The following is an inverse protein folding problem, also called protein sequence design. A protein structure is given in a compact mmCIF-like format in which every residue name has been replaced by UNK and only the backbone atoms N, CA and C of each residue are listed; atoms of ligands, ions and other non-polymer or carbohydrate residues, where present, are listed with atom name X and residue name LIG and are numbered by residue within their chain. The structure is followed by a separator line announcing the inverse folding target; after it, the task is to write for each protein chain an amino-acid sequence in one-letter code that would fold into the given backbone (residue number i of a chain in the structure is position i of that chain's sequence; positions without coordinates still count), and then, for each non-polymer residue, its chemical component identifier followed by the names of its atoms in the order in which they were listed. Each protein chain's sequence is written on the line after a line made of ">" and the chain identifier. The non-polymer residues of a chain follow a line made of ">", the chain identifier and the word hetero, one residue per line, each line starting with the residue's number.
data_IF_812876545355
#
_entry.id   IF_812876545355
#
_cell.length_a   1.000
_cell.length_b   1.000
_cell.length_c   1.000
_cell.angle_alpha   90.00
_cell.angle_beta   90.00
_cell.angle_gamma   90.00
#
_symmetry.space_group_name_H-M   'P 1'
#
loop_
_entity.id
_entity.type
_entity.pdbx_description
1 polymer ?
#
# COMPACT_ATOMS: atom_id res chain seq x y z
N UNK A 1 -3.10 -16.11 3.36
CA UNK A 1 -4.14 -14.98 2.61
C UNK A 1 -3.46 -13.34 2.46
N UNK A 2 -3.93 -12.33 1.77
CA UNK A 2 -3.20 -11.11 1.16
C UNK A 2 -4.27 -10.04 1.13
N UNK A 3 -4.22 -9.17 1.76
CA UNK A 3 -4.95 -8.32 1.82
C UNK A 3 -4.27 -6.94 1.87
N UNK A 4 -4.23 -6.76 0.42
CA UNK A 4 -2.76 -5.89 -0.68
C UNK A 4 -3.75 -5.31 -1.31
N UNK A 5 -4.77 -4.26 -0.88
CA UNK A 5 -5.37 -2.93 -1.62
C UNK A 5 -4.59 -1.55 -1.30
N UNK A 6 -4.34 -0.75 -2.39
CA UNK A 6 -3.60 0.65 -2.06
C UNK A 6 -4.93 1.83 -2.97
N UNK A 7 -4.72 2.93 -3.17
CA UNK A 7 -5.73 3.92 -3.30
C UNK A 7 -4.64 4.99 -4.43
N UNK A 8 -5.39 5.26 -5.58
CA UNK A 8 -4.51 5.84 -6.16
C UNK A 8 -4.64 7.23 -6.02
N UNK A 9 -3.62 8.43 -5.61
CA UNK A 9 -2.53 8.98 -4.61
C UNK A 9 -2.90 9.01 -3.40
N UNK A 10 -3.16 8.01 -2.99
CA UNK A 10 -2.97 7.73 -1.56
C UNK A 10 -1.95 6.83 -0.95
N UNK A 11 -1.04 7.22 0.38
CA UNK A 11 -0.25 6.08 0.86
C UNK A 11 -1.36 5.24 1.82
N UNK A 12 -1.42 3.46 1.64
CA UNK A 12 -1.70 3.05 2.56
C UNK A 12 -0.73 1.76 2.91
N UNK A 13 -1.10 1.26 3.87
CA UNK A 13 -0.54 0.01 4.33
C UNK A 13 -1.06 -1.28 3.79
N UNK A 14 0.02 -2.47 3.06
CA UNK A 14 -0.43 -3.33 2.38
C UNK A 14 0.35 -4.86 3.27
N UNK A 15 -0.20 -5.66 3.77
CA UNK A 15 -0.24 -6.87 4.67
C UNK A 15 0.11 -8.04 3.76
N UNK A 16 0.94 -8.58 3.83
CA UNK A 16 1.28 -10.26 2.96
C UNK A 16 1.50 -11.30 4.24
N UNK A 17 0.65 -11.98 4.66
CA UNK A 17 0.90 -13.45 5.63
C UNK A 17 1.63 -14.53 4.37
N UNK A 18 2.81 -14.39 4.72
CA UNK A 18 3.45 -15.68 4.00
C UNK A 18 4.03 -16.71 4.91
N UNK A 19 3.74 -18.12 4.30
CA UNK A 19 4.51 -19.07 4.99
C UNK A 19 5.63 -20.00 4.82
N UNK A 20 6.66 -20.48 5.83
CA UNK A 20 8.02 -20.90 5.64
C UNK A 20 7.39 -22.67 5.38
N UNK A 21 7.67 -23.24 4.12
CA UNK A 21 8.04 -24.39 4.03
C UNK A 21 9.24 -25.06 4.05
N UNK A 22 10.12 -24.32 4.40
CA UNK A 22 11.74 -25.04 4.65
C UNK A 22 11.46 -25.90 5.96
N UNK A 23 11.89 -27.28 6.32
CA UNK A 23 12.66 -27.63 7.68
C UNK A 23 12.97 -27.71 8.97
N UNK A 24 13.92 -26.25 8.30
CA UNK A 24 14.85 -25.49 9.30
C UNK A 24 14.71 -24.18 9.75
N UNK A 25 14.65 -23.42 10.90
CA UNK A 25 14.59 -22.25 11.29
C UNK A 25 15.34 -21.46 10.35
N UNK A 26 14.51 -20.37 10.14
CA UNK A 26 15.06 -19.38 8.91
C UNK A 26 15.54 -18.00 9.85
N UNK A 27 17.01 -17.92 9.74
CA UNK A 27 17.21 -17.13 11.48
C UNK A 27 17.58 -15.32 10.63
N UNK A 28 17.33 -14.85 11.60
CA UNK A 28 17.56 -13.70 10.78
C UNK A 28 17.11 -12.66 9.67
N UNK A 29 15.76 -13.25 9.22
CA UNK A 29 14.70 -13.67 8.41
C UNK A 29 14.54 -11.74 8.25
N UNK A 30 14.24 -11.46 6.35
CA UNK A 30 13.79 -10.24 5.98
C UNK A 30 13.17 -10.68 4.79
N UNK A 31 12.42 -9.77 4.58
CA UNK A 31 11.27 -9.95 3.65
C UNK A 31 11.73 -8.81 2.41
N UNK A 32 12.37 -9.07 1.26
CA UNK A 32 12.38 -7.75 0.21
C UNK A 32 10.71 -7.73 -0.78
N UNK A 33 10.65 -6.70 -0.69
CA UNK A 33 9.36 -6.43 -1.42
C UNK A 33 9.95 -5.59 -2.95
N UNK A 34 9.85 -6.16 -3.93
CA UNK A 34 9.84 -4.84 -5.25
C UNK A 34 8.55 -4.77 -6.07
N UNK A 35 8.11 -3.77 -6.50
CA UNK A 35 7.15 -3.20 -7.32
C UNK A 35 7.77 -3.54 -8.57
N UNK A 36 6.73 -4.16 -9.75
CA UNK A 36 7.28 -4.21 -11.05
C UNK A 36 6.60 -2.90 -12.23
N UNK A 37 6.49 -1.45 -10.90
CA UNK A 37 5.88 -0.58 -11.81
C UNK A 37 6.44 0.72 -10.60
N UNK A 38 6.75 1.69 -11.39
CA UNK A 38 7.29 3.22 -10.98
C UNK A 38 6.61 3.34 -10.34
N UNK A 39 5.09 3.27 -9.86
CA UNK A 39 3.27 3.89 -10.09
C UNK A 39 3.35 3.86 -8.49
N UNK A 40 4.04 2.58 -8.32
CA UNK A 40 3.77 1.98 -7.05
C UNK A 40 5.06 1.70 -6.39
N UNK A 41 5.08 2.82 -5.32
CA UNK A 41 6.38 3.17 -4.21
C UNK A 41 6.34 2.70 -3.17
N UNK A 42 7.14 2.79 -2.49
CA UNK A 42 7.32 2.34 -0.75
C UNK A 42 7.82 4.01 0.04
N UNK A 43 7.21 3.63 1.50
CA UNK A 43 7.93 4.45 2.01
C UNK A 43 8.82 4.99 2.02
N UNK A 44 10.07 4.73 1.48
CA UNK A 44 11.39 5.41 1.03
C UNK A 44 11.46 6.29 -0.34
N UNK A 45 10.40 6.33 -1.08
CA UNK A 45 9.63 6.67 -2.24
C UNK A 45 10.28 5.95 -3.47
N UNK A 46 11.14 4.68 -2.93
CA UNK A 46 11.45 3.53 -4.00
C UNK A 46 10.53 2.46 -4.55
N UNK A 47 10.97 1.60 -5.27
CA UNK A 47 9.92 0.69 -6.10
C UNK A 47 10.66 -0.34 -4.70
N UNK A 48 11.40 -0.55 -4.00
CA UNK A 48 11.46 -1.62 -3.36
C UNK A 48 11.82 -1.61 -1.79
N UNK A 49 11.19 -2.32 -0.75
CA UNK A 49 11.30 -2.16 0.68
C UNK A 49 11.69 -3.39 1.50
N UNK A 50 12.32 -3.26 2.17
CA UNK A 50 12.47 -4.73 3.27
C UNK A 50 11.96 -4.37 4.32
N UNK A 51 12.05 -5.65 5.36
CA UNK A 51 11.05 -5.58 6.02
C UNK A 51 12.02 -6.72 7.26
N UNK A 52 11.95 -6.19 8.07
CA UNK A 52 12.97 -7.35 9.60
C UNK A 52 11.57 -8.29 10.01
N UNK A 53 12.04 -9.36 9.70
CA UNK A 53 11.07 -10.81 10.35
C UNK A 53 11.20 -11.52 11.48
N UNK A 54 13.13 -11.22 11.64
CA UNK A 54 13.46 -12.13 13.01
C UNK A 54 13.42 -13.35 12.42
N UNK A 55 13.98 -14.08 13.68
CA UNK A 55 13.54 -15.88 13.56
C UNK A 55 12.31 -16.40 13.14
N UNK A 56 12.52 -17.15 12.27
CA UNK A 56 10.80 -18.12 11.51
C UNK A 56 11.19 -19.45 11.56
N UNK A 57 10.19 -19.52 12.42
CA UNK A 57 10.29 -21.50 12.47
C UNK A 57 9.36 -22.22 11.68
N UNK A 58 9.87 -23.17 11.25
CA UNK A 58 9.37 -24.33 10.18
C UNK A 58 7.56 -24.27 10.11
N UNK A 59 7.22 -23.91 9.54
CA UNK A 59 5.43 -24.10 9.07
C UNK A 59 4.95 -22.81 10.04
N UNK A 60 5.32 -22.24 10.60
CA UNK A 60 4.74 -20.58 10.82
C UNK A 60 4.25 -19.82 9.77
N UNK A 61 3.53 -18.95 10.25
CA UNK A 61 2.81 -18.20 9.49
C UNK A 61 3.51 -16.74 9.94
N UNK A 62 3.64 -15.36 9.18
CA UNK A 62 4.07 -14.39 9.82
C UNK A 62 3.22 -12.86 8.69
N UNK A 63 3.17 -12.41 9.25
CA UNK A 63 2.10 -11.06 8.40
C UNK A 63 3.72 -9.74 8.46
N UNK A 64 3.90 -9.79 7.17
CA UNK A 64 4.78 -8.13 7.37
C UNK A 64 3.79 -7.61 6.59
N UNK A 65 4.02 -6.04 6.94
CA UNK A 65 2.94 -4.86 6.37
C UNK A 65 4.28 -3.85 5.91
N UNK A 66 3.79 -3.20 5.16
CA UNK A 66 4.44 -2.05 3.96
C UNK A 66 3.43 -0.80 3.99
N UNK A 67 4.18 0.26 4.03
CA UNK A 67 3.61 0.96 3.51
C UNK A 67 4.08 1.43 2.07
N UNK A 68 3.00 1.56 1.84
CA UNK A 68 3.17 1.73 -0.32
C UNK A 68 2.00 2.76 -0.70
N UNK A 69 2.47 3.72 -1.82
CA UNK A 69 2.11 4.96 -2.52
C UNK A 69 1.86 4.82 -3.68
N UNK A 70 0.46 4.83 -4.00
CA UNK A 70 0.44 4.70 -5.37
C UNK A 70 0.03 6.25 -6.18
N UNK A 71 1.18 6.44 -7.48
CA UNK A 71 0.94 7.85 -7.57
C UNK A 71 -0.46 8.55 -8.00
N UNK A 72 -0.69 9.55 -7.87
CA UNK A 72 -1.79 10.25 -8.70
C UNK A 72 -1.87 10.18 -9.82
N UNK A 73 -3.60 10.18 -10.54
CA UNK A 73 -3.32 9.98 -12.15
C UNK A 73 -2.95 8.29 -12.73
N UNK A 74 -2.11 7.32 -11.71
CA UNK A 74 -2.11 6.46 -11.97
C UNK A 74 -3.30 5.45 -12.19
N UNK A 75 -3.75 4.47 -13.21
CA UNK A 75 -4.46 3.59 -13.73
C UNK A 75 -4.81 2.61 -12.61
N UNK A 76 -6.30 2.82 -12.17
CA UNK A 76 -6.76 1.70 -11.11
C UNK A 76 -6.81 0.78 -11.91
N UNK A 77 -5.62 -0.74 -11.72
CA UNK A 77 -5.60 -2.01 -11.83
C UNK A 77 -4.61 -2.70 -10.96
N UNK A 78 -4.74 -3.69 -11.02
CA UNK A 78 -3.65 -4.81 -10.23
C UNK A 78 -2.56 -4.56 -10.90
N UNK A 79 -1.41 -4.05 -9.51
CA UNK A 79 0.23 -4.34 -9.56
C UNK A 79 0.68 -4.90 -9.30
N UNK A 80 1.96 -5.56 -9.95
CA UNK A 80 2.39 -6.67 -9.29
C UNK A 80 3.68 -6.58 -8.55
N UNK A 81 3.89 -7.67 -7.72
CA UNK A 81 5.50 -6.79 -6.83
C UNK A 81 5.52 -8.38 -6.32
N UNK A 82 6.85 -8.44 -6.31
CA UNK A 82 8.01 -9.73 -6.23
C UNK A 82 7.74 -9.11 -4.63
N UNK A 83 8.25 -11.08 -4.06
CA UNK A 83 8.58 -10.77 -2.71
C UNK A 83 9.37 -11.99 -2.68
N UNK A 84 10.63 -11.47 -1.88
CA UNK A 84 11.85 -12.19 -1.54
C UNK A 84 12.32 -12.53 -0.38
N UNK A 85 12.50 -13.63 0.38
CA UNK A 85 12.99 -13.74 1.62
C UNK A 85 14.65 -14.08 1.45
N UNK A 86 15.24 -13.25 2.31
CA UNK A 86 16.60 -13.10 2.60
C UNK A 86 16.84 -13.87 4.28
N UNK A 87 17.62 -14.83 4.76
CA UNK A 87 17.69 -15.72 6.05
C UNK A 87 18.83 -16.41 5.89
N UNK A 88 19.28 -17.00 7.15
CA UNK A 88 20.18 -17.58 6.97
C UNK A 88 19.93 -18.68 7.53
N UNK A 89 20.51 -20.13 6.91
CA UNK A 89 20.29 -21.16 7.48
C UNK A 89 20.94 -21.83 8.71
N UNK A 90 20.34 -22.77 9.31
CA UNK A 90 20.99 -23.52 10.47
C UNK A 90 22.51 -23.36 10.78
N UNK A 91 23.33 -23.49 9.48
CA UNK A 91 24.51 -23.17 10.00
C UNK A 91 25.03 -21.84 9.55
N UNK A 92 24.37 -21.08 9.46
CA UNK A 92 24.37 -19.35 8.90
C UNK A 92 24.74 -18.91 7.95
N UNK A 93 24.62 -19.86 7.13
CA UNK A 93 24.51 -19.20 5.58
C UNK A 93 23.87 -18.84 5.03
N UNK A 94 23.61 -17.31 4.28
CA UNK A 94 23.08 -16.51 4.01
C UNK A 94 22.08 -17.52 3.04
N UNK A 95 20.99 -17.32 2.63
CA UNK A 95 20.35 -18.40 1.70
C UNK A 95 19.31 -17.26 1.34
N UNK A 96 18.67 -17.41 0.13
CA UNK A 96 17.46 -16.04 -0.66
C UNK A 96 16.34 -17.09 -1.19
N UNK A 97 15.22 -16.96 -1.21
CA UNK A 97 13.89 -17.43 -1.40
C UNK A 97 13.62 -17.53 -2.90
N UNK A 98 13.29 -18.41 -3.95
CA UNK A 98 12.51 -17.82 -4.92
C UNK A 98 11.81 -16.94 -4.55
N UNK A 99 11.58 -16.19 -5.80
CA UNK A 99 10.59 -14.92 -5.94
C UNK A 99 9.29 -15.22 -5.70
N UNK A 100 8.34 -14.30 -5.23
CA UNK A 100 6.67 -14.86 -5.22
C UNK A 100 6.03 -13.44 -5.54
N UNK A 101 5.68 -14.14 -6.61
CA UNK A 101 4.97 -13.05 -7.74
C UNK A 101 3.34 -12.24 -6.27
N UNK A 102 3.31 -11.41 -6.09
CA UNK A 102 1.84 -11.28 -5.57
C UNK A 102 1.25 -9.78 -6.47
N UNK A 103 -0.20 -9.73 -6.37
CA UNK A 103 -0.68 -8.68 -6.36
C UNK A 103 -1.38 -7.76 -5.60
N UNK A 104 -1.29 -6.29 -6.04
CA UNK A 104 -1.77 -5.29 -4.98
C UNK A 104 -3.10 -4.92 -5.90
N UNK A 105 -4.12 -4.90 -5.60
CA UNK A 105 -5.02 -4.13 -6.33
C UNK A 105 -5.63 -2.69 -5.91
N UNK A 106 -5.94 -1.63 -6.79
CA UNK A 106 -5.76 -0.43 -6.83
C UNK A 106 -7.61 -0.09 -6.76
N UNK A 107 -7.65 1.03 -5.68
CA UNK A 107 -8.94 1.64 -5.77
C UNK A 107 -8.73 3.08 -6.44
N UNK A 108 -9.83 3.43 -7.24
CA UNK A 108 -9.81 4.78 -7.56
C UNK A 108 -9.31 5.94 -6.72
N UNK A 109 -9.15 7.11 -7.16
CA UNK A 109 -8.26 8.28 -6.62
C UNK A 109 -9.97 8.27 -5.79
N UNK A 110 -9.39 9.27 -4.28
CA UNK A 110 -10.71 10.00 -3.76
C UNK A 110 -11.43 11.21 -4.54
N UNK A 111 -12.65 11.46 -4.95
CA UNK A 111 -13.34 12.40 -5.58
C UNK A 111 -14.63 13.29 -5.30
N UNK A 112 -14.74 14.52 -4.95
CA UNK A 112 -15.47 15.18 -4.47
C UNK A 112 -16.48 15.86 -5.51
N UNK A 113 -17.50 15.86 -5.52
CA UNK A 113 -17.86 16.73 -6.31
C UNK A 113 -18.49 18.10 -5.65
N UNK A 114 -18.88 19.30 -6.23
CA UNK A 114 -19.07 20.22 -5.26
C UNK A 114 -20.30 20.38 -6.58
N UNK A 115 -21.58 20.89 -5.81
CA UNK A 115 -23.28 21.13 -6.24
C UNK A 115 -23.65 22.27 -5.56
N UNK A 116 -24.45 23.16 -6.07
CA UNK A 116 -25.92 24.17 -5.60
C UNK A 116 -24.37 24.96 -4.76
N UNK A 117 -23.75 25.96 -5.61
CA UNK A 117 -22.72 27.09 -5.18
C UNK A 117 -23.78 27.71 -5.66
N UNK A 118 -24.42 28.88 -4.78
CA UNK A 118 -25.20 29.99 -4.61
C UNK A 118 -24.15 31.68 -3.85
N UNK A 119 -24.35 32.55 -4.31
CA UNK A 119 -23.42 33.51 -4.10
C UNK A 119 -24.01 34.70 -3.71
N UNK A 120 -24.21 35.32 -2.88
CA UNK A 120 -24.99 36.76 -2.59
C UNK A 120 -23.61 37.67 -3.09
N UNK A 121 -22.55 36.99 -3.57
CA UNK A 121 -21.24 38.45 -3.19
C UNK A 121 -21.16 39.62 -4.56
N UNK A 122 -21.29 40.81 -4.20
CA UNK A 122 -21.28 41.86 -4.91
C UNK A 122 -20.41 42.37 -4.94
N UNK A 123 -19.76 43.30 -6.02
CA UNK A 123 -18.10 43.90 -6.23
C UNK A 123 -18.63 45.14 -4.81
N UNK A 124 -17.63 44.77 -4.01
CA UNK A 124 -17.58 45.62 -3.03
C UNK A 124 -18.40 45.54 -1.29
N UNK A 125 -18.81 44.26 -1.26
CA UNK A 125 -19.93 43.87 -0.13
C UNK A 125 -18.70 42.20 0.51
N UNK A 126 -19.36 41.96 1.91
CA UNK A 126 -19.04 40.89 2.12
C UNK A 126 -20.16 40.09 1.96
N UNK A 127 -19.55 38.85 1.05
CA UNK A 127 -20.65 37.80 0.59
C UNK A 127 -20.40 36.19 1.65
N UNK A 128 -21.38 35.64 1.71
CA UNK A 128 -21.17 34.03 1.93
C UNK A 128 -21.71 33.31 0.21
N UNK A 129 -20.26 32.57 0.53
CA UNK A 129 -20.58 31.90 -0.60
C UNK A 129 -20.75 29.71 -0.26
N UNK A 130 -22.14 29.49 -0.22
CA UNK A 130 -22.62 28.22 0.28
C UNK A 130 -22.53 27.59 -1.12
N UNK A 131 -22.43 25.90 -0.62
CA UNK A 131 -22.38 25.00 -1.85
C UNK A 131 -22.25 23.58 -0.96
N UNK A 132 -23.06 22.48 -1.63
CA UNK A 132 -22.46 20.99 -1.47
C UNK A 132 -21.85 20.72 -1.50
N UNK A 133 -21.09 19.94 -0.55
CA UNK A 133 -20.05 18.97 -0.86
C UNK A 133 -20.67 17.97 -1.05
N UNK A 134 -20.47 16.59 -2.22
CA UNK A 134 -20.43 15.56 -2.60
C UNK A 134 -19.53 15.02 -2.57
N UNK A 135 -19.45 13.64 -2.03
CA UNK A 135 -18.07 12.48 -1.82
C UNK A 135 -18.43 11.63 -2.85
N UNK A 136 -17.91 11.40 -3.77
CA UNK A 136 -18.13 10.73 -4.81
C UNK A 136 -16.47 9.47 -5.09
N UNK A 137 -15.82 9.52 -4.03
CA UNK A 137 -14.84 8.44 -4.36
C UNK A 137 -15.22 7.15 -2.96
N UNK A 138 -14.90 6.52 -3.37
CA UNK A 138 -14.42 4.84 -2.76
C UNK A 138 -14.78 5.39 -1.06
N UNK A 139 -14.48 5.94 -0.17
CA UNK A 139 -14.12 5.88 1.17
C UNK A 139 -14.88 6.76 1.58
N UNK A 140 -15.70 6.54 2.37
CA UNK A 140 -16.96 7.35 3.42
C UNK A 140 -16.27 8.64 4.21
N UNK A 141 -16.03 9.59 4.21
CA UNK A 141 -15.75 10.89 4.15
C UNK A 141 -16.82 11.04 5.69
N UNK A 142 -16.63 10.98 7.27
CA UNK A 142 -16.89 11.23 8.41
C UNK A 142 -16.86 13.00 9.23
N UNK A 143 -15.92 13.67 8.62
CA UNK A 143 -15.73 14.56 8.76
C UNK A 143 -15.42 15.58 7.87
N UNK A 144 -16.36 16.78 7.90
CA UNK A 144 -16.36 17.57 7.00
C UNK A 144 -16.38 19.18 8.03
N UNK A 145 -15.79 20.38 7.76
CA UNK A 145 -15.53 21.36 9.17
C UNK A 145 -14.93 22.47 8.39
#
# INVERSE_FOLDING_TARGET
>A
ETNATTQVGDDNDISFTLRTTGSEVAKAASVNAESKSSSLTFESGDTSSTASVGDWEPGENRTITYRAALQSGSAARAYALDLVVNYDDSDGISRTSNPITTTVESLPEQSFAFSDVSSSLRVGEDGEVVGTVENTGPHTVRSVT
#
